data_IF_787163140756
#
_entry.id   IF_787163140756
#
_cell.length_a   1.000
_cell.length_b   1.000
_cell.length_c   1.000
_cell.angle_alpha   90.00
_cell.angle_beta   90.00
_cell.angle_gamma   90.00
#
_symmetry.space_group_name_H-M   'P 1'
#
loop_
_entity.id
_entity.type
_entity.pdbx_description
1 polymer ?
#
# COMPACT_ATOMS: atom_id res chain seq x y z
N UNK A 1 -3.52 -15.65 -10.31
CA UNK A 1 -2.23 -14.93 -10.75
C UNK A 1 -2.36 -13.90 -11.71
N UNK A 2 -2.46 -14.53 -13.32
CA UNK A 2 -2.24 -14.66 -14.64
C UNK A 2 -3.51 -14.30 -15.24
N UNK A 3 -4.84 -14.36 -14.20
CA UNK A 3 -6.31 -14.41 -15.15
C UNK A 3 -6.49 -15.96 -15.84
N UNK A 4 -7.61 -16.34 -16.40
CA UNK A 4 -7.93 -17.25 -16.55
C UNK A 4 -7.57 -17.36 -18.42
N UNK A 5 -7.86 -16.21 -18.87
CA UNK A 5 -7.33 -15.95 -20.03
C UNK A 5 -5.82 -16.27 -20.96
N UNK A 6 -5.54 -15.24 -19.62
CA UNK A 6 -3.62 -15.49 -19.96
C UNK A 6 -3.03 -16.88 -19.59
N UNK A 7 -3.67 -17.70 -18.41
CA UNK A 7 -3.41 -19.13 -18.04
C UNK A 7 -4.12 -19.88 -19.35
N UNK A 8 -5.12 -19.77 -19.96
CA UNK A 8 -5.62 -20.95 -21.02
C UNK A 8 -4.65 -21.04 -22.39
N UNK A 9 -4.43 -19.65 -22.63
CA UNK A 9 -3.32 -19.43 -23.69
C UNK A 9 -2.39 -20.29 -23.43
N UNK A 10 -1.74 -19.57 -22.57
CA UNK A 10 0.09 -20.35 -21.93
C UNK A 10 0.01 -21.65 -21.92
N UNK A 11 -0.86 -22.24 -21.27
CA UNK A 11 -1.09 -23.59 -20.83
C UNK A 11 -1.41 -24.40 -22.42
N UNK A 12 -2.35 -23.78 -23.29
CA UNK A 12 -2.66 -24.53 -24.80
C UNK A 12 -0.79 -24.51 -25.65
N UNK A 13 -0.09 -23.54 -24.90
CA UNK A 13 0.90 -23.17 -26.38
C UNK A 13 1.99 -24.31 -25.42
N UNK A 14 2.15 -24.55 -24.38
CA UNK A 14 2.74 -25.30 -23.58
C UNK A 14 2.53 -26.93 -24.00
N UNK A 15 1.23 -27.22 -24.15
CA UNK A 15 0.72 -28.20 -24.47
C UNK A 15 1.40 -28.41 -26.05
N UNK A 16 1.06 -27.52 -27.05
CA UNK A 16 2.13 -27.51 -28.29
C UNK A 16 2.85 -27.68 -28.44
N UNK A 17 3.79 -26.92 -27.79
CA UNK A 17 5.14 -26.94 -27.79
C UNK A 17 6.16 -28.30 -27.25
N UNK A 18 5.69 -28.79 -26.53
CA UNK A 18 6.36 -30.16 -25.37
C UNK A 18 5.39 -30.95 -25.67
N UNK A 19 4.36 -31.47 -26.56
CA UNK A 19 3.70 -32.41 -26.78
C UNK A 19 4.66 -33.36 -27.35
N UNK A 20 4.69 -35.02 -26.90
CA UNK A 20 5.22 -35.98 -27.21
C UNK A 20 6.66 -36.10 -26.83
N UNK A 21 7.15 -34.55 -26.50
CA UNK A 21 8.77 -34.50 -25.60
C UNK A 21 8.78 -34.55 -24.36
N UNK A 22 9.59 -34.41 -23.36
CA UNK A 22 10.14 -34.94 -22.29
C UNK A 22 10.42 -33.16 -21.73
N UNK A 23 9.36 -32.12 -20.89
CA UNK A 23 9.69 -31.00 -20.39
C UNK A 23 10.35 -31.13 -18.86
N UNK A 24 11.27 -30.33 -18.74
CA UNK A 24 11.52 -30.27 -17.52
C UNK A 24 10.52 -28.87 -16.37
N UNK A 25 10.72 -28.91 -15.22
CA UNK A 25 10.03 -27.68 -14.84
C UNK A 25 10.18 -26.26 -15.26
N UNK A 26 11.67 -26.25 -15.87
CA UNK A 26 12.15 -24.92 -16.24
C UNK A 26 11.55 -24.83 -16.99
N UNK A 27 10.75 -25.25 -18.39
CA UNK A 27 10.75 -25.59 -19.76
C UNK A 27 8.97 -25.25 -19.54
N UNK A 28 8.22 -25.76 -18.75
CA UNK A 28 6.98 -25.30 -18.07
C UNK A 28 7.18 -23.47 -17.76
N UNK A 29 7.81 -23.32 -16.83
CA UNK A 29 8.06 -22.03 -16.16
C UNK A 29 7.88 -21.32 -17.13
N UNK A 30 9.22 -20.94 -18.34
CA UNK A 30 9.43 -20.27 -19.53
C UNK A 30 7.97 -20.46 -20.44
N UNK A 31 7.54 -21.58 -20.67
CA UNK A 31 6.61 -21.56 -21.49
C UNK A 31 5.15 -20.54 -21.20
N UNK A 32 5.26 -20.79 -20.50
CA UNK A 32 4.08 -19.74 -19.38
C UNK A 32 3.96 -18.51 -19.69
N UNK A 33 5.59 -18.25 -18.76
CA UNK A 33 5.94 -16.97 -19.20
C UNK A 33 6.28 -16.37 -20.65
N UNK A 34 6.75 -16.85 -21.48
CA UNK A 34 6.78 -16.61 -22.52
C UNK A 34 5.83 -16.18 -23.53
N UNK A 35 4.23 -16.86 -22.90
CA UNK A 35 3.25 -17.28 -23.88
C UNK A 35 2.33 -15.85 -23.75
N UNK A 36 2.50 -15.53 -22.05
CA UNK A 36 1.40 -14.85 -20.95
C UNK A 36 1.78 -13.24 -21.45
N UNK A 37 3.61 -12.93 -21.76
CA UNK A 37 4.05 -11.97 -21.08
C UNK A 37 4.39 -11.56 -19.74
N UNK A 38 3.63 -12.51 -18.70
CA UNK A 38 4.01 -11.78 -17.36
C UNK A 38 4.91 -12.51 -16.67
N UNK A 39 6.33 -11.91 -16.10
CA UNK A 39 6.95 -11.98 -15.12
C UNK A 39 6.22 -12.70 -13.44
N UNK A 40 6.62 -14.32 -13.94
CA UNK A 40 6.24 -15.33 -12.37
C UNK A 40 7.51 -15.85 -11.88
N UNK A 41 8.55 -15.43 -12.32
CA UNK A 41 9.89 -15.51 -11.69
C UNK A 41 9.56 -15.77 -9.94
N UNK A 42 8.83 -14.89 -8.98
CA UNK A 42 8.77 -15.00 -7.92
C UNK A 42 7.66 -15.67 -7.60
N UNK A 43 6.94 -16.13 -8.29
CA UNK A 43 5.79 -17.22 -7.92
C UNK A 43 5.90 -18.97 -8.30
N UNK A 44 7.10 -19.20 -9.05
CA UNK A 44 7.66 -20.15 -9.03
C UNK A 44 8.92 -20.48 -8.57
N UNK A 45 9.70 -19.39 -7.50
CA UNK A 45 10.56 -19.46 -6.79
C UNK A 45 9.72 -20.21 -5.48
N UNK A 46 8.80 -19.60 -5.44
CA UNK A 46 7.81 -19.45 -3.68
C UNK A 46 7.42 -21.24 -4.12
N UNK A 47 6.78 -21.15 -4.54
CA UNK A 47 5.61 -21.77 -4.78
C UNK A 47 6.17 -23.95 -4.95
N UNK A 48 6.95 -23.70 -5.83
CA UNK A 48 7.78 -25.18 -6.52
C UNK A 48 8.99 -25.29 -5.71
N UNK A 49 9.93 -24.24 -5.05
CA UNK A 49 11.36 -24.14 -4.58
C UNK A 49 11.32 -24.04 -3.31
N UNK A 50 10.53 -24.17 -2.40
CA UNK A 50 9.92 -23.44 -1.10
C UNK A 50 9.23 -24.13 -0.67
N UNK A 51 8.86 -24.16 1.25
CA UNK A 51 7.87 -25.14 1.65
C UNK A 51 7.01 -23.91 2.27
N UNK A 52 7.38 -22.84 2.21
CA UNK A 52 6.86 -21.84 2.75
C UNK A 52 5.34 -21.64 2.39
N UNK A 53 4.08 -20.53 3.43
CA UNK A 53 3.27 -20.37 3.65
C UNK A 53 2.95 -19.13 2.96
N UNK A 54 1.74 -18.61 2.61
CA UNK A 54 0.92 -17.65 2.39
C UNK A 54 0.57 -16.92 4.07
N UNK A 55 1.16 -16.04 4.16
CA UNK A 55 0.22 -15.42 5.64
C UNK A 55 0.73 -14.14 5.92
N UNK A 56 -0.60 -13.27 5.60
CA UNK A 56 -0.19 -11.74 4.88
C UNK A 56 -1.33 -11.13 5.76
N UNK A 57 -0.85 -9.96 6.99
CA UNK A 57 -1.93 -9.62 7.82
C UNK A 57 -1.93 -8.37 7.77
N UNK A 58 -2.95 -7.28 8.24
CA UNK A 58 -2.52 -6.12 8.64
C UNK A 58 -1.96 -5.98 10.35
N UNK A 59 -0.68 -5.05 10.36
CA UNK A 59 -0.36 -5.32 11.74
C UNK A 59 -0.76 -3.86 12.41
N UNK A 60 -1.05 -2.86 11.80
CA UNK A 60 -1.08 -1.61 12.45
C UNK A 60 -1.82 -0.85 11.76
N UNK A 61 -2.86 -0.30 12.11
CA UNK A 61 -3.59 0.92 11.29
C UNK A 61 -3.68 2.15 12.20
N UNK A 62 -2.93 3.49 11.62
CA UNK A 62 -2.94 4.57 12.17
C UNK A 62 -3.67 5.49 11.50
N UNK A 63 -4.26 6.36 12.55
CA UNK A 63 -5.33 7.83 11.83
C UNK A 63 -3.92 9.06 12.05
N UNK A 64 -4.20 9.73 11.50
CA UNK A 64 -3.24 10.95 11.29
C UNK A 64 -4.08 12.20 10.53
N UNK A 65 -3.64 13.32 11.30
CA UNK A 65 -3.54 14.43 10.34
C UNK A 65 -2.43 15.61 9.97
N UNK A 66 -2.77 16.42 9.34
CA UNK A 66 -1.60 17.02 8.64
C UNK A 66 -1.95 18.39 9.33
N UNK A 67 -1.36 19.17 9.39
CA UNK A 67 -1.39 20.14 10.62
C UNK A 67 -0.21 21.88 10.26
N UNK A 68 -0.19 22.74 10.14
CA UNK A 68 1.21 23.74 9.86
C UNK A 68 1.38 24.07 11.34
N UNK A 69 1.24 23.32 12.51
CA UNK A 69 1.62 23.63 13.30
C UNK A 69 2.18 22.51 14.14
N UNK A 70 3.45 22.63 14.51
CA UNK A 70 4.11 21.48 15.19
C UNK A 70 3.48 21.18 16.55
N UNK A 71 3.45 19.66 16.82
CA UNK A 71 2.63 18.90 17.96
C UNK A 71 4.13 19.40 18.66
N UNK A 72 3.96 18.99 19.86
CA UNK A 72 4.89 19.31 21.35
C UNK A 72 6.08 18.28 20.63
N UNK A 73 6.06 17.14 20.37
CA UNK A 73 6.98 15.96 19.70
C UNK A 73 7.64 16.66 18.68
N UNK A 74 7.30 17.59 17.37
CA UNK A 74 7.70 17.99 16.57
C UNK A 74 8.56 19.19 17.14
N UNK A 75 8.18 20.26 17.71
CA UNK A 75 8.51 21.15 18.60
C UNK A 75 9.96 20.59 19.42
N UNK A 76 9.97 19.89 20.15
CA UNK A 76 11.36 19.22 21.05
C UNK A 76 12.37 18.83 19.95
N UNK A 77 11.55 18.28 18.30
CA UNK A 77 12.60 17.94 17.67
C UNK A 77 13.47 19.23 16.84
N UNK A 78 12.72 20.19 16.63
CA UNK A 78 13.06 21.25 15.96
C UNK A 78 13.83 21.90 16.59
N UNK A 79 13.37 22.41 17.88
CA UNK A 79 14.93 22.89 19.31
C UNK A 79 16.05 22.06 19.22
N UNK A 80 16.17 21.11 19.02
CA UNK A 80 17.14 19.88 19.24
C UNK A 80 18.09 20.25 17.85
N UNK A 81 17.56 20.35 16.96
CA UNK A 81 18.25 21.16 15.82
C UNK A 81 18.24 21.92 15.59
N UNK A 82 18.00 23.31 16.26
CA UNK A 82 18.34 24.49 16.56
C UNK A 82 17.44 25.67 16.06
N UNK A 83 16.46 24.98 15.55
CA UNK A 83 15.22 26.16 14.74
C UNK A 83 14.68 26.48 16.21
N UNK A 84 14.04 28.01 15.53
CA UNK A 84 13.53 28.84 16.47
C UNK A 84 12.30 28.89 16.22
N UNK A 85 11.64 28.40 16.90
CA UNK A 85 9.66 27.85 16.62
C UNK A 85 9.01 28.75 16.06
N UNK A 86 9.74 30.89 16.55
CA UNK A 86 8.95 31.62 16.34
C UNK A 86 8.85 32.42 14.62
N UNK A 87 9.69 31.61 14.00
CA UNK A 87 10.63 32.00 12.60
C UNK A 87 10.75 30.72 11.76
N UNK A 88 9.56 29.63 12.11
CA UNK A 88 9.60 28.74 11.35
C UNK A 88 9.28 29.09 9.84
N UNK A 89 10.01 27.91 9.04
CA UNK A 89 9.36 28.30 7.44
C UNK A 89 8.10 27.63 7.38
N UNK A 90 7.50 28.22 6.33
CA UNK A 90 5.57 27.25 6.51
C UNK A 90 6.22 25.79 6.00
N UNK A 91 6.16 24.69 7.04
CA UNK A 91 6.10 23.47 7.13
C UNK A 91 4.33 23.13 7.12
N UNK A 92 4.58 21.47 6.68
CA UNK A 92 3.31 20.70 7.15
C UNK A 92 4.21 18.97 8.08
N UNK A 93 3.61 19.34 9.28
CA UNK A 93 3.24 18.46 9.85
C UNK A 93 2.68 17.35 10.00
N UNK A 94 2.68 16.00 10.39
CA UNK A 94 2.07 14.95 10.49
C UNK A 94 1.94 14.66 11.95
N UNK A 95 0.48 14.61 12.49
CA UNK A 95 0.29 14.18 13.89
C UNK A 95 -0.66 13.05 13.93
N UNK A 96 0.02 12.07 14.75
CA UNK A 96 -0.23 10.93 14.93
C UNK A 96 -1.52 10.93 16.34
N UNK A 97 -2.56 10.44 15.61
CA UNK A 97 -3.61 10.54 16.45
C UNK A 97 -3.58 9.58 18.55
N UNK A 98 -2.40 8.86 18.10
CA UNK A 98 -2.20 8.29 18.94
C UNK A 98 -0.73 9.03 20.00
N UNK A 99 -0.06 9.76 19.36
CA UNK A 99 0.48 10.55 20.27
C UNK A 99 0.66 11.06 21.60
N UNK A 100 1.09 10.60 22.79
CA UNK A 100 0.47 11.50 24.10
C UNK A 100 0.35 12.96 23.81
N UNK A 101 1.32 13.97 23.20
CA UNK A 101 0.89 14.99 22.55
C UNK A 101 -0.36 15.51 21.65
N UNK A 102 -1.18 14.07 21.13
CA UNK A 102 -2.00 14.82 19.89
C UNK A 102 -3.40 15.48 20.73
N UNK A 103 -3.76 16.53 20.49
CA UNK A 103 -4.55 17.91 20.74
C UNK A 103 -5.60 17.75 19.68
N UNK A 104 -7.22 17.44 20.09
CA UNK A 104 -7.87 17.16 18.96
C UNK A 104 -8.21 18.46 18.29
N UNK A 105 -8.33 19.72 19.37
CA UNK A 105 -8.73 20.93 19.35
C UNK A 105 -7.55 21.72 17.57
N UNK A 106 -6.56 20.84 17.89
CA UNK A 106 -5.06 21.62 16.19
C UNK A 106 -5.50 20.76 15.21
N UNK A 107 -5.74 18.99 16.08
CA UNK A 107 -6.35 18.37 14.48
C UNK A 107 -6.91 18.79 13.68
N UNK A 108 -7.92 19.52 13.85
CA UNK A 108 -9.52 19.92 12.70
C UNK A 108 -9.22 21.49 12.95
N UNK A 109 -8.02 22.36 13.05
CA UNK A 109 -7.85 23.52 12.30
C UNK A 109 -6.67 23.98 11.52
N UNK A 110 -6.66 23.04 10.79
CA UNK A 110 -5.27 22.86 9.77
C UNK A 110 -5.26 24.13 8.66
N UNK A 111 -4.83 25.08 8.71
CA UNK A 111 -4.26 25.77 7.51
C UNK A 111 -4.09 25.38 6.58
N UNK A 112 -3.82 24.10 6.19
CA UNK A 112 -3.16 23.10 5.13
C UNK A 112 -4.22 23.69 3.96
N UNK A 113 -5.57 24.10 3.93
CA UNK A 113 -5.90 24.91 2.52
C UNK A 113 -5.59 26.07 2.42
N UNK A 114 -5.37 26.43 3.26
CA UNK A 114 -4.02 27.99 2.56
C UNK A 114 -2.77 27.64 2.60
N UNK A 115 -2.12 26.80 2.92
CA UNK A 115 -1.01 26.62 2.72
C UNK A 115 -0.16 26.68 1.30
N UNK A 116 0.90 27.82 1.18
CA UNK A 116 1.21 27.55 -0.39
C UNK A 116 2.06 26.81 -0.58
N UNK A 117 2.84 25.71 0.27
CA UNK A 117 2.99 24.62 -0.20
C UNK A 117 2.52 23.59 -0.88
N UNK A 118 1.17 23.49 -0.54
CA UNK A 118 -0.34 22.49 -0.71
C UNK A 118 -0.47 22.97 -2.10
N UNK A 119 -0.86 24.30 -2.49
CA UNK A 119 -1.28 25.36 -3.46
C UNK A 119 -0.12 24.21 -4.97
N UNK A 120 1.63 24.46 -4.29
CA UNK A 120 2.06 24.77 -5.44
C UNK A 120 1.99 22.89 -5.94
N UNK A 121 1.79 22.25 -4.80
CA UNK A 121 2.20 20.65 -4.98
C UNK A 121 0.91 20.47 -5.80
N UNK A 122 -0.14 20.83 -5.85
CA UNK A 122 -1.91 20.60 -6.62
C UNK A 122 -1.31 21.42 -8.08
N UNK A 123 -0.57 22.41 -8.10
CA UNK A 123 -0.35 23.13 -9.30
C UNK A 123 1.05 21.98 -9.86
N UNK A 124 1.97 21.65 -9.50
CA UNK A 124 2.69 20.72 -9.66
C UNK A 124 2.66 19.59 -10.65
N UNK A 125 1.43 18.96 -9.61
CA UNK A 125 0.67 17.77 -10.43
C UNK A 125 -0.28 17.91 -11.20
N UNK A 126 -0.67 19.13 -12.15
CA UNK A 126 -1.40 18.92 -12.74
C UNK A 126 -2.87 19.40 -12.20
N UNK A 127 -3.39 18.95 -10.86
CA UNK A 127 -4.66 18.99 -10.29
C UNK A 127 -5.08 20.58 -10.28
N UNK A 128 -6.84 20.66 -9.62
CA UNK A 128 -7.25 21.86 -10.26
C UNK A 128 -7.05 22.28 -8.41
N UNK A 129 -7.06 23.20 -8.33
CA UNK A 129 -7.22 24.38 -7.14
C UNK A 129 -8.29 24.06 -6.11
N UNK A 130 -9.25 23.77 -6.74
CA UNK A 130 -10.48 23.26 -6.33
C UNK A 130 -10.42 21.84 -5.94
N UNK A 131 -9.41 21.20 -5.51
CA UNK A 131 -9.20 19.53 -5.24
C UNK A 131 -9.61 19.84 -3.80
N UNK A 132 -10.34 19.47 -3.48
CA UNK A 132 -10.56 19.25 -1.60
C UNK A 132 -9.67 18.36 -1.03
N UNK A 133 -9.08 18.70 -0.17
CA UNK A 133 -8.03 18.15 0.87
C UNK A 133 -9.12 16.60 1.23
N UNK A 134 -8.67 15.42 1.14
CA UNK A 134 -8.91 14.61 1.95
C UNK A 134 -9.18 14.58 3.26
N UNK A 135 -10.50 14.95 4.20
CA UNK A 135 -10.71 14.53 5.83
C UNK A 135 -10.16 13.40 6.47
N UNK A 136 -9.97 12.38 6.19
CA UNK A 136 -9.58 11.47 6.48
C UNK A 136 -7.61 11.03 5.80
N UNK A 137 -6.87 10.66 6.93
CA UNK A 137 -5.53 10.29 6.23
C UNK A 137 -5.14 8.98 7.57
N UNK A 138 -4.73 7.86 7.04
CA UNK A 138 -4.31 6.52 7.68
C UNK A 138 -3.31 6.27 7.20
N UNK A 139 -2.45 5.63 7.37
CA UNK A 139 -1.50 4.76 7.82
C UNK A 139 -1.66 3.38 7.92
N UNK A 140 -1.96 2.32 6.59
CA UNK A 140 -2.07 0.88 7.12
C UNK A 140 -1.00 0.31 7.04
N UNK A 141 -0.54 -0.35 7.53
CA UNK A 141 0.53 -1.43 7.79
C UNK A 141 0.54 -2.86 7.72
N UNK A 142 0.59 -3.53 6.77
CA UNK A 142 0.82 -5.16 6.52
C UNK A 142 1.61 -5.55 6.69
N UNK A 143 2.00 -6.90 7.22
CA UNK A 143 2.95 -7.60 7.60
C UNK A 143 2.66 -8.72 6.76
N UNK A 144 3.87 -9.72 6.80
CA UNK A 144 3.86 -10.57 5.94
C UNK A 144 4.79 -11.83 6.77
N UNK A 145 4.64 -12.29 7.42
CA UNK A 145 5.80 -13.66 8.39
C UNK A 145 5.86 -14.80 7.68
N UNK A 146 4.71 -15.05 6.98
CA UNK A 146 5.03 -15.94 5.96
C UNK A 146 6.20 -15.97 5.02
N UNK A 147 6.69 -17.08 4.22
CA UNK A 147 7.78 -16.56 3.59
C UNK A 147 7.35 -16.18 2.16
N UNK A 148 6.23 -16.71 1.62
CA UNK A 148 5.47 -17.16 0.19
C UNK A 148 4.80 -15.47 -0.02
N UNK A 149 5.32 -14.76 -1.16
CA UNK A 149 5.67 -13.61 -2.22
C UNK A 149 4.06 -13.72 -2.50
N UNK A 150 2.75 -12.69 -2.52
CA UNK A 150 1.82 -12.91 -3.09
C UNK A 150 1.07 -11.26 -3.21
N UNK A 151 0.37 -11.13 -4.15
CA UNK A 151 -0.35 -9.66 -4.56
C UNK A 151 -1.40 -9.64 -3.46
N UNK A 152 -1.21 -8.06 -2.42
CA UNK A 152 -2.23 -7.85 -1.45
C UNK A 152 -3.22 -7.53 -1.99
N UNK A 153 -4.32 -8.41 -1.66
CA UNK A 153 -5.93 -7.58 -1.96
C UNK A 153 -6.29 -7.77 -0.96
N UNK A 154 -6.77 -6.03 -0.59
CA UNK A 154 -7.19 -5.66 0.53
C UNK A 154 -8.76 -4.61 0.29
N UNK A 155 -9.80 -4.97 0.97
CA UNK A 155 -11.05 -4.52 0.91
C UNK A 155 -10.98 -3.47 2.37
N UNK A 156 -11.02 -2.32 2.12
CA UNK A 156 -11.16 -1.22 2.49
C UNK A 156 -13.01 -0.85 3.20
N UNK A 157 -13.29 -0.96 4.26
CA UNK A 157 -14.60 -0.84 4.38
C UNK A 157 -14.89 0.65 5.00
N UNK A 158 -15.76 1.30 5.12
CA UNK A 158 -16.01 3.08 5.82
C UNK A 158 -17.25 2.94 6.45
N UNK A 159 -17.65 3.97 7.12
CA UNK A 159 -18.82 4.29 8.21
C UNK A 159 -19.66 4.17 7.81
N UNK A 160 -19.73 4.56 6.20
CA UNK A 160 -21.16 4.42 5.68
C UNK A 160 -21.57 3.60 4.99
N UNK A 161 -21.09 2.66 5.00
CA UNK A 161 -21.64 0.99 4.69
C UNK A 161 -20.84 0.97 3.63
N UNK A 162 -20.04 1.54 2.41
CA UNK A 162 -19.55 1.22 1.24
C UNK A 162 -18.34 0.41 1.54
N UNK A 163 -17.74 -0.10 0.41
CA UNK A 163 -16.87 -0.84 0.36
C UNK A 163 -15.75 -0.84 -1.00
N UNK A 164 -13.69 -0.64 -0.52
CA UNK A 164 -13.44 -0.75 -2.22
C UNK A 164 -12.41 -2.13 -1.87
N UNK A 165 -12.28 -2.44 -2.97
CA UNK A 165 -10.91 -3.02 -3.08
C UNK A 165 -10.38 -2.88 -4.03
N UNK A 166 -9.05 -2.72 -3.27
CA UNK A 166 -8.00 -2.61 -4.03
C UNK A 166 -6.54 -3.48 -3.91
N UNK A 167 -6.26 -3.98 -5.21
CA UNK A 167 -4.77 -4.78 -5.33
C UNK A 167 -3.80 -4.25 -5.62
N UNK A 168 -2.58 -4.68 -4.62
CA UNK A 168 -1.40 -4.28 -4.88
C UNK A 168 -0.50 -5.26 -5.32
N UNK A 169 0.23 -4.88 -6.27
CA UNK A 169 0.60 -5.86 -7.12
C UNK A 169 2.13 -6.36 -5.99
N UNK A 170 2.46 -7.58 -6.85
CA UNK A 170 3.56 -8.22 -5.46
C UNK A 170 4.71 -7.51 -5.63
N UNK A 171 5.15 -6.33 -6.54
CA UNK A 171 6.37 -5.60 -6.40
C UNK A 171 6.38 -5.09 -5.23
N UNK A 172 5.30 -4.77 -4.77
CA UNK A 172 5.32 -3.97 -3.54
C UNK A 172 5.87 -4.59 -2.37
N UNK A 173 6.42 -6.31 -2.26
CA UNK A 173 7.59 -6.66 -1.48
C UNK A 173 8.70 -6.54 -1.78
N UNK A 174 9.12 -5.62 -2.73
CA UNK A 174 10.17 -5.84 -3.23
C UNK A 174 11.30 -4.93 -2.79
N UNK A 175 11.02 -3.97 -1.57
CA UNK A 175 12.00 -3.00 -0.81
C UNK A 175 12.03 -3.58 0.42
N UNK A 176 11.02 -4.15 1.20
CA UNK A 176 11.10 -4.80 1.84
C UNK A 176 10.06 -6.14 2.19
N UNK A 177 10.57 -7.37 2.68
CA UNK A 177 9.49 -8.80 2.58
C UNK A 177 8.85 -8.92 3.25
N UNK A 178 8.88 -7.91 4.70
CA UNK A 178 8.33 -8.42 6.15
C UNK A 178 7.28 -7.53 6.26
N UNK A 179 7.35 -6.31 5.99
CA UNK A 179 6.62 -5.29 5.94
C UNK A 179 6.36 -4.31 4.91
N UNK A 180 5.10 -3.51 4.81
CA UNK A 180 4.87 -2.29 4.12
C UNK A 180 3.76 -1.70 4.32
N UNK A 181 3.95 -0.47 4.32
CA UNK A 181 3.16 0.84 4.75
C UNK A 181 2.39 1.70 3.73
N UNK A 182 0.98 1.71 3.60
CA UNK A 182 0.26 2.55 2.70
C UNK A 182 -0.72 3.89 3.28
N UNK A 183 -0.63 4.61 2.33
CA UNK A 183 -1.45 5.81 3.16
C UNK A 183 -2.53 6.36 1.92
N UNK A 184 -3.75 5.90 3.10
CA UNK A 184 -4.76 6.06 2.52
C UNK A 184 -5.53 7.19 3.17
N UNK A 185 -5.74 8.26 1.68
CA UNK A 185 -6.25 9.44 1.42
C UNK A 185 -7.97 9.52 1.67
N UNK A 186 -9.17 9.44 2.02
CA UNK A 186 -10.26 9.00 1.97
C UNK A 186 -11.29 10.15 2.42
N UNK A 187 -12.83 10.63 1.80
CA UNK A 187 -13.20 11.66 2.66
C UNK A 187 -14.24 10.94 3.49
N UNK A 188 -14.20 9.82 3.56
CA UNK A 188 -14.80 8.28 4.25
C UNK A 188 -13.90 8.39 5.45
N UNK A 189 -14.78 8.14 6.94
CA UNK A 189 -13.62 7.62 7.86
C UNK A 189 -13.69 5.91 7.44
N UNK A 190 -12.49 5.65 7.08
CA UNK A 190 -12.64 3.88 7.10
C UNK A 190 -12.14 3.14 8.71
N UNK A 191 -13.28 2.17 8.74
CA UNK A 191 -13.89 1.89 10.09
C UNK A 191 -13.30 0.08 9.92
N UNK A 192 -12.92 -0.48 8.55
CA UNK A 192 -12.38 -1.80 8.95
C UNK A 192 -11.49 -1.78 7.72
N UNK A 193 -9.89 -2.76 7.55
CA UNK A 193 -9.16 -3.06 6.82
C UNK A 193 -9.44 -4.82 6.50
N UNK A 194 -9.49 -5.75 5.41
CA UNK A 194 -9.57 -6.94 5.20
C UNK A 194 -8.32 -7.30 4.38
N UNK A 195 -7.39 -8.64 4.59
CA UNK A 195 -6.99 -8.59 3.82
C UNK A 195 -7.50 -9.92 3.16
N UNK A 196 -7.23 -10.08 1.83
CA UNK A 196 -7.72 -11.40 0.80
C UNK A 196 -9.35 -12.09 0.77
N UNK A 197 -10.47 -10.80 0.69
CA UNK A 197 -11.78 -10.91 1.46
C UNK A 197 -12.67 -11.89 1.07
N UNK A 198 -11.82 -12.35 -0.37
CA UNK A 198 -12.39 -13.89 -1.27
C UNK A 198 -12.05 -14.90 -1.26
N UNK A 199 -10.63 -14.89 -0.15
CA UNK A 199 -9.41 -16.14 -0.08
C UNK A 199 -9.18 -16.27 -1.21
N UNK A 200 -8.80 -15.67 -2.03
CA UNK A 200 -7.80 -16.02 -3.36
C UNK A 200 -6.37 -16.47 -3.28
N UNK A 201 -5.82 -16.14 -2.33
CA UNK A 201 -4.74 -16.38 -2.34
C UNK A 201 -4.10 -17.21 -1.25
N UNK A 202 -4.68 -18.16 -0.81
CA UNK A 202 -4.38 -19.31 0.21
C UNK A 202 -3.00 -18.72 1.27
N UNK A 203 -4.14 -17.69 1.53
CA UNK A 203 -4.13 -16.78 2.61
C UNK A 203 -4.02 -17.98 4.28
N UNK A 204 -3.26 -18.35 4.93
CA UNK A 204 -3.73 -18.70 6.22
C UNK A 204 -4.01 -18.14 7.88
#
# INVERSE_FOLDING_TARGET
VMGREAFDHAFKTYAQRWMFKHPTPEDFFRTMEDASAIDLDWFWRGWFYSTDAVDIGVKNVKRFYFSDTPDLEAQERLEAYGYNLENLPEMVFKIDENSESFDPELAGKTGIESSQILKDYLQNEGLDSSATIPNYFYEVEFEKPGGLVMPLIVEYSYADGSTEQVTYPVQLWRKNDASVKKIIASDKELVGVTVDPQLETADV
#
